data_IF_288810406450
#
_entry.id   IF_288810406450
#
_cell.length_a   1.000
_cell.length_b   1.000
_cell.length_c   1.000
_cell.angle_alpha   90.00
_cell.angle_beta   90.00
_cell.angle_gamma   90.00
#
_symmetry.space_group_name_H-M   'P 1'
#
loop_
_entity.id
_entity.type
_entity.pdbx_description
1 polymer ?
#
# COMPACT_ATOMS: atom_id res chain seq x y z
N UNK A 1 12.01 2.27 10.60
CA UNK A 1 11.42 2.19 9.27
C UNK A 1 10.88 1.81 8.69
N UNK A 2 9.66 1.53 7.64
CA UNK A 2 8.99 0.50 6.94
C UNK A 2 9.97 0.96 5.64
N UNK A 3 10.60 -0.18 5.22
CA UNK A 3 11.69 -0.24 4.17
C UNK A 3 12.19 -1.38 3.84
N UNK A 4 12.43 -1.68 2.36
CA UNK A 4 12.81 -3.37 1.80
C UNK A 4 13.99 -3.33 2.95
N UNK A 5 14.93 -2.92 3.31
CA UNK A 5 15.94 -3.46 3.73
C UNK A 5 14.87 -3.51 5.52
N UNK A 6 14.66 -3.06 5.65
CA UNK A 6 13.85 -3.59 7.28
C UNK A 6 13.04 -4.37 7.44
N UNK A 7 12.46 -4.82 6.33
CA UNK A 7 11.81 -6.26 6.00
C UNK A 7 12.97 -7.09 5.70
N UNK A 8 14.29 -7.08 5.00
CA UNK A 8 14.83 -8.45 5.42
C UNK A 8 15.43 -8.26 6.69
N UNK A 9 15.61 -7.30 7.23
CA UNK A 9 16.36 -7.61 8.56
C UNK A 9 15.13 -8.35 9.48
N UNK A 10 14.25 -7.67 9.36
CA UNK A 10 12.71 -8.81 9.90
C UNK A 10 12.61 -10.68 9.44
N UNK A 11 13.17 -10.58 7.89
CA UNK A 11 12.96 -12.15 8.17
C UNK A 11 14.11 -12.75 8.58
N UNK A 12 15.85 -11.69 8.21
CA UNK A 12 16.53 -12.82 9.18
C UNK A 12 16.72 -12.68 10.49
N UNK A 13 16.22 -12.24 11.63
CA UNK A 13 15.23 -11.99 12.68
C UNK A 13 14.72 -13.31 12.87
N UNK A 14 13.50 -13.20 11.78
CA UNK A 14 12.76 -14.47 11.92
C UNK A 14 13.21 -15.87 11.71
N UNK A 15 14.51 -15.68 10.60
CA UNK A 15 14.78 -16.80 10.21
C UNK A 15 15.44 -17.59 11.32
N UNK A 16 16.54 -16.56 11.94
CA UNK A 16 17.33 -17.31 13.42
C UNK A 16 16.39 -17.82 14.09
N UNK A 17 14.64 -17.38 14.64
CA UNK A 17 14.26 -18.45 15.50
C UNK A 17 14.06 -19.45 15.18
N UNK A 18 13.67 -20.51 15.97
CA UNK A 18 13.35 -21.80 15.97
C UNK A 18 11.91 -22.17 15.47
N UNK A 19 12.52 -23.38 14.68
CA UNK A 19 11.68 -23.59 13.49
C UNK A 19 10.15 -23.63 13.68
N UNK A 20 9.36 -22.41 12.72
CA UNK A 20 8.14 -22.53 12.32
C UNK A 20 8.34 -21.82 10.94
N UNK A 21 6.92 -22.69 10.61
CA UNK A 21 6.37 -22.22 8.99
C UNK A 21 5.99 -20.94 9.04
N UNK A 22 6.17 -19.60 8.58
CA UNK A 22 5.89 -18.41 8.52
C UNK A 22 5.18 -18.14 7.29
N UNK A 23 3.76 -17.69 7.24
CA UNK A 23 2.74 -16.84 6.46
C UNK A 23 3.08 -15.56 6.23
N UNK A 24 3.13 -14.64 5.05
CA UNK A 24 3.03 -13.20 4.71
C UNK A 24 2.15 -13.16 3.98
N UNK A 25 1.01 -12.36 4.30
CA UNK A 25 0.29 -11.52 3.39
C UNK A 25 0.53 -9.97 3.05
N UNK A 26 -0.02 -9.41 2.42
CA UNK A 26 0.37 -8.08 2.10
C UNK A 26 -0.58 -7.56 0.83
N UNK A 27 -0.87 -6.67 0.68
CA UNK A 27 -1.87 -6.24 -0.57
C UNK A 27 -0.97 -5.99 -1.88
N UNK A 28 -1.83 -6.41 -2.67
CA UNK A 28 -1.04 -7.21 -4.10
C UNK A 28 -0.69 -5.98 -4.81
N UNK A 29 -1.49 -4.39 -4.82
CA UNK A 29 -1.55 -3.75 -5.29
C UNK A 29 -2.41 -4.07 -6.88
N UNK A 30 -3.17 -4.87 -6.58
CA UNK A 30 -3.99 -5.25 -7.89
C UNK A 30 -4.84 -5.46 -7.50
N UNK A 31 -6.65 -5.50 -8.30
CA UNK A 31 -7.69 -5.42 -7.88
C UNK A 31 -8.29 -6.34 -8.96
N UNK A 32 -8.62 -7.61 -8.40
CA UNK A 32 -9.47 -8.75 -9.71
C UNK A 32 -10.99 -7.88 -9.99
N UNK A 33 -11.59 -6.91 -8.65
CA UNK A 33 -12.77 -6.26 -9.02
C UNK A 33 -12.39 -5.00 -9.25
N UNK A 34 -12.99 -4.52 -10.40
CA UNK A 34 -12.87 -2.99 -10.85
C UNK A 34 -13.04 -2.25 -9.10
N UNK A 35 -14.06 -2.26 -8.43
CA UNK A 35 -14.65 -1.01 -7.62
C UNK A 35 -13.41 -1.18 -6.83
N UNK A 36 -12.09 -1.87 -6.77
CA UNK A 36 -10.68 -1.85 -5.91
C UNK A 36 -9.54 -1.07 -6.33
N UNK A 37 -9.85 -0.06 -7.88
CA UNK A 37 -8.74 0.06 -8.36
C UNK A 37 -8.54 1.45 -7.84
N UNK A 38 -9.53 2.18 -7.31
CA UNK A 38 -9.89 3.89 -6.55
C UNK A 38 -8.78 3.37 -5.15
N UNK A 39 -8.42 1.87 -4.61
CA UNK A 39 -7.76 1.59 -3.40
C UNK A 39 -6.26 1.72 -4.09
N UNK A 40 -5.86 1.07 -4.97
CA UNK A 40 -4.75 0.86 -5.23
C UNK A 40 -4.25 2.14 -5.10
N UNK A 41 -4.47 2.75 -6.10
CA UNK A 41 -4.21 4.39 -6.35
C UNK A 41 -3.83 5.39 -5.55
N UNK A 42 -4.96 5.10 -4.35
CA UNK A 42 -5.15 5.79 -2.66
C UNK A 42 -3.53 5.36 -1.86
N UNK A 43 -3.57 4.15 -2.23
CA UNK A 43 -2.08 3.26 -1.54
C UNK A 43 -1.29 4.35 -2.22
N UNK A 44 -0.65 4.10 -3.40
CA UNK A 44 0.39 4.70 -4.51
C UNK A 44 0.41 5.74 -3.89
N UNK A 45 -0.81 6.86 -4.21
CA UNK A 45 -0.44 8.71 -3.42
C UNK A 45 -0.16 8.60 -2.36
N UNK A 46 -0.94 7.77 -1.27
CA UNK A 46 -0.16 7.85 0.05
C UNK A 46 1.07 7.84 0.55
N UNK A 47 1.40 6.66 0.19
CA UNK A 47 3.13 6.35 0.13
C UNK A 47 4.66 7.88 -0.82
N UNK A 48 3.79 7.86 -2.06
CA UNK A 48 4.37 9.16 -2.59
C UNK A 48 4.07 10.60 -1.44
N UNK A 49 2.90 10.53 -0.80
CA UNK A 49 3.37 11.60 0.35
C UNK A 49 3.83 11.53 1.65
N UNK A 50 4.01 9.91 1.92
CA UNK A 50 5.03 9.73 2.94
C UNK A 50 6.54 10.00 3.27
N UNK A 51 6.58 9.57 1.63
CA UNK A 51 8.14 9.89 1.88
C UNK A 51 8.81 11.16 2.37
N UNK A 52 7.71 12.03 2.11
CA UNK A 52 8.14 13.22 2.70
C UNK A 52 7.78 13.92 4.03
N UNK A 53 7.51 12.86 4.62
CA UNK A 53 7.37 13.20 6.57
C UNK A 53 8.15 12.98 7.31
N UNK A 54 8.24 13.21 8.61
CA UNK A 54 8.99 12.85 9.56
C UNK A 54 8.71 11.88 9.92
N UNK A 55 9.71 10.80 9.41
CA UNK A 55 9.13 9.32 10.23
C UNK A 55 9.04 8.84 11.03
N UNK A 56 9.45 9.42 12.09
CA UNK A 56 9.21 8.96 13.83
C UNK A 56 8.19 9.85 14.30
N UNK A 57 7.54 10.34 13.66
CA UNK A 57 6.19 11.09 13.98
C UNK A 57 5.27 10.75 12.95
N UNK A 58 5.21 9.56 11.81
CA UNK A 58 4.18 9.15 11.10
C UNK A 58 3.13 8.24 11.94
N UNK A 59 2.29 8.18 11.68
CA UNK A 59 1.25 7.70 12.58
C UNK A 59 0.49 6.95 10.98
N UNK A 60 0.72 7.30 9.84
CA UNK A 60 -0.10 6.65 8.23
C UNK A 60 0.19 5.03 8.58
N UNK A 61 -0.61 4.44 7.91
CA UNK A 61 -1.22 3.26 7.57
C UNK A 61 0.01 2.84 6.25
N UNK A 62 -0.22 3.27 5.55
CA UNK A 62 0.62 3.43 4.44
C UNK A 62 1.87 3.95 4.49
N UNK A 63 3.02 3.09 4.51
CA UNK A 63 4.09 3.51 4.44
C UNK A 63 5.00 3.57 4.19
N UNK A 64 5.48 2.01 3.16
CA UNK A 64 5.86 1.42 1.98
C UNK A 64 5.51 0.91 1.10
N UNK A 65 4.87 1.47 0.12
CA UNK A 65 4.66 0.41 -1.31
C UNK A 65 6.21 -0.24 -1.89
N UNK A 66 5.60 -1.73 -1.52
CA UNK A 66 6.71 -2.84 -2.24
C UNK A 66 6.00 -3.09 -3.74
N UNK A 67 6.94 -3.08 -4.26
CA UNK A 67 6.62 -3.52 -5.72
C UNK A 67 5.63 -4.67 -5.76
N UNK A 68 4.39 -4.34 -6.40
CA UNK A 68 3.09 -5.83 -6.40
C UNK A 68 3.48 -7.29 -6.92
N UNK A 69 4.55 -6.61 -7.65
CA UNK A 69 4.97 -8.66 -8.20
C UNK A 69 5.78 -9.03 -6.50
N UNK A 70 5.42 -10.39 -6.14
CA UNK A 70 5.89 -11.01 -5.15
C UNK A 70 7.67 -11.24 -5.54
N UNK A 71 7.91 -11.27 -6.21
CA UNK A 71 9.36 -11.30 -6.40
C UNK A 71 10.06 -10.15 -6.15
N UNK A 72 9.74 -9.11 -5.67
CA UNK A 72 10.88 -7.86 -4.31
C UNK A 72 10.57 -8.53 -2.87
N UNK A 73 9.64 -9.34 -2.28
CA UNK A 73 8.91 -9.97 -0.90
C UNK A 73 10.09 -10.92 -1.05
N UNK A 74 10.11 -11.79 -2.19
CA UNK A 74 10.45 -13.72 -2.28
C UNK A 74 11.65 -13.32 -2.53
N UNK A 75 12.50 -12.30 -3.18
CA UNK A 75 13.67 -12.22 -3.34
C UNK A 75 13.97 -11.66 -2.23
N UNK A 76 13.48 -10.75 -1.20
CA UNK A 76 14.14 -10.40 0.15
C UNK A 76 13.95 -12.15 1.42
N UNK A 77 12.80 -12.59 1.31
CA UNK A 77 12.83 -13.80 1.32
C UNK A 77 13.78 -14.72 1.20
N UNK A 78 14.12 -15.05 0.51
CA UNK A 78 15.40 -16.11 -0.34
C UNK A 78 16.52 -15.25 0.23
N UNK A 79 16.94 -13.96 0.27
CA UNK A 79 18.37 -13.12 0.87
C UNK A 79 18.08 -13.59 2.07
N UNK A 80 17.17 -13.88 3.02
CA UNK A 80 17.34 -14.07 4.12
C UNK A 80 17.14 -15.10 4.83
N UNK A 81 17.04 -16.15 3.78
CA UNK A 81 17.29 -17.65 3.90
C UNK A 81 16.13 -18.57 3.68
N UNK A 82 14.81 -18.11 3.16
CA UNK A 82 13.83 -18.58 3.39
C UNK A 82 13.44 -19.24 2.30
N UNK A 83 13.11 -20.63 2.28
CA UNK A 83 12.84 -21.37 1.21
C UNK A 83 10.78 -20.81 1.03
N UNK A 84 10.41 -20.24 0.05
CA UNK A 84 9.12 -19.96 -0.09
C UNK A 84 8.29 -21.46 -0.85
N UNK A 85 7.52 -21.93 0.31
CA UNK A 85 7.05 -23.27 0.18
C UNK A 85 5.84 -22.96 -1.00
N UNK A 86 5.03 -21.84 -1.09
CA UNK A 86 3.91 -21.69 -1.62
C UNK A 86 3.47 -19.98 -1.80
N UNK A 87 3.08 -19.52 -3.09
CA UNK A 87 2.60 -17.87 -3.48
C UNK A 87 1.35 -18.33 -4.06
N UNK A 88 0.73 -17.41 -3.44
CA UNK A 88 -1.01 -17.67 -4.38
C UNK A 88 -1.49 -15.53 -4.27
N UNK A 89 -2.33 -15.74 -5.00
CA UNK A 89 -2.84 -14.25 -4.89
C UNK A 89 -5.13 -14.09 -4.23
N UNK A 90 -5.10 -14.08 -3.09
CA UNK A 90 -6.35 -13.93 -2.26
C UNK A 90 -7.27 -12.68 -3.29
N UNK A 91 -8.44 -13.11 -3.71
CA UNK A 91 -9.73 -12.23 -3.81
C UNK A 91 -10.75 -11.89 -2.93
N UNK A 92 -10.84 -10.73 -2.01
CA UNK A 92 -11.85 -10.87 -0.94
C UNK A 92 -13.11 -11.43 -1.25
N UNK A 93 -13.92 -12.15 -0.32
CA UNK A 93 -14.88 -12.32 -1.40
C UNK A 93 -16.09 -11.21 -0.50
N UNK A 94 -15.56 -10.79 0.51
CA UNK A 94 -16.18 -9.95 1.14
C UNK A 94 -15.04 -8.45 1.62
N UNK A 95 -15.68 -7.34 1.58
CA UNK A 95 -15.11 -6.34 1.26
C UNK A 95 -14.63 -5.80 3.26
N UNK A 96 -13.73 -6.00 3.45
CA UNK A 96 -12.95 -5.78 4.82
C UNK A 96 -12.91 -4.13 5.36
N UNK A 97 -12.97 -3.28 4.14
CA UNK A 97 -13.55 -1.91 4.39
C UNK A 97 -12.46 -0.65 3.67
N UNK A 98 -10.83 -1.56 4.35
CA UNK A 98 -9.57 -0.81 3.90
C UNK A 98 -9.91 -0.36 2.65
N UNK A 99 -10.15 -1.01 1.68
CA UNK A 99 -10.49 0.29 0.38
C UNK A 99 -11.20 1.60 0.84
N UNK A 100 -12.18 1.41 1.22
CA UNK A 100 -12.78 2.96 1.51
C UNK A 100 -12.06 3.74 3.21
N UNK A 101 -11.64 3.45 3.69
CA UNK A 101 -10.48 3.89 5.01
C UNK A 101 -9.47 4.44 4.19
N UNK A 102 -8.75 3.56 2.79
CA UNK A 102 -7.68 4.72 2.31
C UNK A 102 -8.08 5.29 1.47
N UNK A 103 -9.22 4.98 0.78
CA UNK A 103 -9.59 6.14 -0.38
C UNK A 103 -10.21 7.49 1.01
N UNK A 104 -11.11 7.25 1.46
CA UNK A 104 -11.34 8.14 2.57
C UNK A 104 -10.32 8.95 2.79
N UNK A 105 -8.82 8.79 3.75
CA UNK A 105 -7.88 9.46 3.88
C UNK A 105 -7.11 10.07 3.26
N UNK A 106 -6.90 9.57 1.69
CA UNK A 106 -6.30 9.85 0.37
C UNK A 106 -7.21 11.38 0.17
N UNK A 107 -8.59 11.44 0.15
CA UNK A 107 -9.59 12.61 -0.45
C UNK A 107 -9.68 13.23 0.68
N UNK A 108 -9.71 12.90 2.10
CA UNK A 108 -9.96 14.24 3.24
C UNK A 108 -8.63 15.06 2.95
N UNK A 109 -7.12 14.12 2.45
CA UNK A 109 -5.89 15.42 2.19
C UNK A 109 -5.76 16.83 1.72
N UNK A 110 -5.90 17.61 3.27
CA UNK A 110 -5.97 18.76 2.09
C UNK A 110 -4.58 19.50 1.44
N UNK A 111 -5.01 19.96 0.38
CA UNK A 111 -3.96 21.01 -0.97
C UNK A 111 -2.91 21.23 -0.26
N UNK A 112 -3.42 22.34 0.89
CA UNK A 112 -2.19 22.97 1.09
C UNK A 112 -1.31 22.37 2.15
N UNK A 113 -1.73 21.12 2.63
CA UNK A 113 -0.56 20.07 3.93
C UNK A 113 0.17 19.32 2.83
N UNK A 114 0.18 18.82 1.31
CA UNK A 114 0.50 18.50 0.08
C UNK A 114 1.88 19.28 -0.35
N UNK A 115 1.36 20.65 -0.12
CA UNK A 115 2.30 21.98 -0.52
C UNK A 115 2.93 22.52 0.39
N UNK A 116 2.99 22.03 1.50
CA UNK A 116 3.85 22.29 2.91
C UNK A 116 4.94 20.95 3.02
N UNK A 117 4.11 20.29 2.60
CA UNK A 117 5.01 19.04 2.57
C UNK A 117 5.99 18.80 1.56
N UNK A 118 5.93 18.83 0.39
CA UNK A 118 6.40 18.95 -1.06
C UNK A 118 6.58 20.04 -1.64
N UNK A 119 7.69 20.42 -1.92
CA UNK A 119 8.31 21.31 -2.67
C UNK A 119 8.34 21.57 -3.87
N UNK A 120 8.29 20.44 -4.55
CA UNK A 120 8.47 19.77 -6.09
C UNK A 120 7.37 19.97 -6.32
N UNK A 121 6.92 21.36 -7.47
CA UNK A 121 5.60 21.73 -8.38
C UNK A 121 5.35 20.07 -8.62
N UNK A 122 5.84 19.58 -9.82
CA UNK A 122 5.69 18.59 -10.08
C UNK A 122 5.13 16.86 -9.58
N UNK A 123 5.94 17.11 -8.60
CA UNK A 123 5.28 15.65 -7.45
C UNK A 123 4.20 16.10 -6.97
N UNK A 124 3.99 17.52 -6.37
CA UNK A 124 2.16 17.92 -6.12
C UNK A 124 1.63 17.59 -7.23
N UNK A 125 1.67 18.08 -8.65
CA UNK A 125 0.97 17.87 -9.86
C UNK A 125 0.41 16.63 -9.77
N UNK A 126 1.68 15.85 -10.04
CA UNK A 126 1.15 14.16 -9.89
C UNK A 126 0.03 13.65 -8.85
N UNK A 127 0.56 13.61 -7.69
CA UNK A 127 -0.35 13.83 -6.26
C UNK A 127 -1.70 13.72 -6.76
N UNK A 128 -1.88 15.41 -6.59
CA UNK A 128 -2.81 16.15 -7.16
C UNK A 128 -3.90 15.21 -8.16
N UNK A 129 -3.16 15.16 -9.22
CA UNK A 129 -3.67 14.16 -10.37
C UNK A 129 -4.10 12.40 -10.22
N UNK A 130 -3.58 12.15 -9.28
CA UNK A 130 -3.91 11.11 -8.55
C UNK A 130 -5.22 10.91 -7.88
N UNK A 131 -5.04 11.85 -6.94
CA UNK A 131 -6.15 12.29 -5.64
C UNK A 131 -7.85 12.62 -6.78
N UNK A 132 -7.62 13.68 -7.68
CA UNK A 132 -8.19 13.95 -8.79
C UNK A 132 -8.66 12.20 -9.48
N UNK A 133 -8.28 11.71 -9.86
CA UNK A 133 -8.60 10.54 -10.49
C UNK A 133 -9.45 9.62 -9.64
N UNK A 134 -9.01 9.38 -8.34
CA UNK A 134 -9.97 8.88 -6.96
C UNK A 134 -11.09 8.91 -6.78
N UNK A 135 -10.98 10.70 -6.95
CA UNK A 135 -12.16 11.20 -6.40
C UNK A 135 -13.35 10.72 -7.94
N UNK A 136 -12.80 10.92 -8.89
CA UNK A 136 -13.77 10.80 -9.83
C UNK A 136 -14.23 9.49 -10.01
N UNK A 137 -13.21 8.75 -9.36
CA UNK A 137 -13.09 7.03 -9.55
C UNK A 137 -14.53 6.34 -8.47
N UNK A 138 -14.35 7.37 -7.32
CA UNK A 138 -16.02 7.08 -6.24
C UNK A 138 -16.85 7.52 -6.71
N UNK A 139 -16.93 8.82 -7.37
CA UNK A 139 -18.46 9.03 -7.70
C UNK A 139 -19.13 7.94 -8.85
N UNK A 140 -17.89 7.73 -10.27
CA UNK A 140 -18.31 6.70 -10.96
C UNK A 140 -18.96 5.14 -10.02
N UNK A 141 -18.65 5.04 -9.08
CA UNK A 141 -19.24 4.02 -8.16
C UNK A 141 -20.32 4.28 -7.30
N UNK A 142 -20.63 5.80 -6.84
CA UNK A 142 -22.31 5.85 -6.55
C UNK A 142 -21.52 5.89 -5.10
N UNK A 143 -20.26 6.15 -4.61
CA UNK A 143 -19.92 7.28 -3.52
C UNK A 143 -18.75 6.31 -2.61
N UNK A 144 -17.96 6.76 -1.92
CA UNK A 144 -16.92 5.56 -0.75
C UNK A 144 -17.43 4.05 -0.40
N UNK A 145 -19.06 3.74 0.15
CA UNK A 145 -19.31 2.27 0.13
C UNK A 145 -18.87 1.57 -0.46
N UNK A 146 -19.41 1.93 -1.89
CA UNK A 146 -18.97 0.93 -3.21
C UNK A 146 -17.50 0.73 -3.59
N UNK A 147 -16.47 1.32 -2.65
CA UNK A 147 -15.14 0.76 -2.99
C UNK A 147 -15.22 -0.05 -1.91
N UNK A 148 -13.80 -0.98 -3.28
CA UNK A 148 -13.60 -2.56 -2.55
C UNK A 148 -12.01 -2.31 -2.07
N UNK A 149 -11.74 -3.22 -1.41
CA UNK A 149 -10.48 -3.74 -0.45
C UNK A 149 -9.86 -4.38 -1.97
N UNK A 150 -8.18 -3.98 -2.59
CA UNK A 150 -7.86 -4.46 -3.01
C UNK A 150 -7.14 -6.40 -2.87
N UNK A 151 -6.39 -6.76 -3.72
CA UNK A 151 -6.52 -8.00 -3.69
C UNK A 151 -5.36 -8.36 -2.57
N UNK A 152 -5.31 -9.67 -2.13
CA UNK A 152 -3.89 -10.12 -1.02
C UNK A 152 -3.39 -10.88 -1.70
N UNK A 153 -2.23 -10.95 -1.22
CA UNK A 153 -0.68 -11.69 -2.19
C UNK A 153 -0.43 -12.71 -0.59
#
# INVERSE_FOLDING_TARGET
>A
MSSPATLLNNFRTLFSAPSIKRSVAEYALSASNINGYPHVLAVLAQAMIEVHKDYEKSESNVRTVLRSEGISKLQLASEAGWLVSREDTLVLEQDEGDGRREVGTLLAYAEEKIAALIPNERERATINGIKGSVSRSVDKLGGLENVRTIDVW
#
